data_IF_841001941118
#
_entry.id   IF_841001941118
#
_cell.length_a   1.000
_cell.length_b   1.000
_cell.length_c   1.000
_cell.angle_alpha   90.00
_cell.angle_beta   90.00
_cell.angle_gamma   90.00
#
_symmetry.space_group_name_H-M   'P 1'
#
loop_
_entity.id
_entity.type
_entity.pdbx_description
1 polymer ?
#
# COMPACT_ATOMS: atom_id res chain seq x y z
N UNK A 1 -67.93 -16.69 -0.93
CA UNK A 1 -67.20 -17.91 -0.03
C UNK A 1 -65.81 -17.94 0.50
N UNK A 2 -65.01 -17.02 1.24
CA UNK A 2 -64.86 -16.80 2.33
C UNK A 2 -63.19 -17.57 3.12
N UNK A 3 -63.06 -17.24 4.01
CA UNK A 3 -61.66 -17.61 4.44
C UNK A 3 -60.27 -16.90 4.01
N UNK A 4 -59.59 -15.47 4.06
CA UNK A 4 -60.09 -15.11 5.32
C UNK A 4 -58.84 -16.09 6.63
N UNK A 5 -57.19 -15.33 6.31
CA UNK A 5 -56.52 -15.29 7.42
C UNK A 5 -55.68 -14.08 7.21
N UNK A 6 -55.26 -12.50 7.12
CA UNK A 6 -55.59 -12.14 8.64
C UNK A 6 -54.43 -13.11 9.21
N UNK A 7 -53.54 -11.81 10.03
CA UNK A 7 -52.77 -11.78 10.93
C UNK A 7 -51.11 -12.07 10.85
N UNK A 8 -50.00 -10.47 10.87
CA UNK A 8 -50.38 -9.87 11.99
C UNK A 8 -49.02 -8.59 11.49
N UNK A 9 -48.94 -7.25 10.93
CA UNK A 9 -49.17 -6.34 11.13
C UNK A 9 -47.65 -5.76 12.59
N UNK A 10 -46.71 -5.73 12.69
CA UNK A 10 -46.01 -5.71 14.00
C UNK A 10 -45.00 -4.22 13.40
N UNK A 11 -45.66 -3.07 13.47
CA UNK A 11 -44.68 -1.86 13.35
C UNK A 11 -44.77 -2.42 14.90
N UNK A 12 -43.36 -2.21 15.40
CA UNK A 12 -43.32 -1.56 16.09
C UNK A 12 -42.53 -0.38 16.12
N UNK A 13 -42.80 0.97 16.14
CA UNK A 13 -41.94 2.03 16.37
C UNK A 13 -42.37 2.62 17.52
N UNK A 14 -40.73 2.20 18.06
CA UNK A 14 -40.39 2.30 19.85
C UNK A 14 -39.38 3.42 19.13
N UNK A 15 -39.93 4.60 19.69
CA UNK A 15 -38.66 5.73 20.04
C UNK A 15 -38.59 5.73 21.82
N UNK A 16 -37.31 5.48 22.06
CA UNK A 16 -37.10 5.94 23.41
C UNK A 16 -36.75 7.37 23.55
N UNK A 17 -37.66 7.91 23.76
CA UNK A 17 -37.16 9.66 24.24
C UNK A 17 -36.69 9.56 25.52
N UNK A 18 -35.80 10.71 25.84
CA UNK A 18 -34.53 11.37 26.61
C UNK A 18 -34.06 10.56 27.62
N UNK A 19 -33.04 11.29 27.34
CA UNK A 19 -32.15 12.02 28.40
C UNK A 19 -31.60 10.84 29.86
N UNK A 20 -30.23 10.67 29.55
CA UNK A 20 -29.33 9.92 30.61
C UNK A 20 -27.73 10.78 29.89
N UNK A 21 -27.00 11.76 30.61
CA UNK A 21 -25.66 12.38 30.52
C UNK A 21 -25.18 11.49 31.39
N UNK A 22 -23.86 11.34 30.10
CA UNK A 22 -22.44 10.31 30.58
C UNK A 22 -21.54 10.22 29.20
N UNK A 23 -20.63 10.26 28.94
CA UNK A 23 -19.50 10.34 29.96
C UNK A 23 -18.20 11.67 28.71
N UNK A 24 -18.17 12.71 29.05
CA UNK A 24 -17.34 13.69 28.07
C UNK A 24 -15.75 12.84 28.22
N UNK A 25 -15.38 12.03 27.26
CA UNK A 25 -13.97 11.85 26.81
C UNK A 25 -13.02 12.75 26.45
N UNK A 26 -12.40 13.63 27.53
CA UNK A 26 -11.68 14.79 27.09
C UNK A 26 -10.08 13.83 26.65
N UNK A 27 -9.56 13.74 25.33
CA UNK A 27 -8.14 13.94 25.46
C UNK A 27 -8.08 15.22 24.23
N UNK A 28 -7.81 16.26 24.93
CA UNK A 28 -7.19 17.06 24.56
C UNK A 28 -5.57 17.38 24.08
N UNK A 29 -5.09 17.39 22.90
CA UNK A 29 -3.81 17.17 22.50
C UNK A 29 -3.57 18.44 22.03
N UNK A 30 -3.07 19.97 22.72
CA UNK A 30 -2.56 20.96 22.33
C UNK A 30 -1.42 21.05 23.25
N UNK A 31 -0.70 21.02 22.98
CA UNK A 31 1.03 21.61 23.49
C UNK A 31 1.67 22.04 22.29
N UNK A 32 1.84 23.10 22.23
CA UNK A 32 2.79 24.44 21.35
C UNK A 32 3.91 23.90 22.79
N UNK A 33 5.46 23.57 22.58
CA UNK A 33 6.38 24.42 23.13
C UNK A 33 7.46 24.17 22.86
N UNK A 34 7.95 25.32 22.15
CA UNK A 34 9.55 25.03 22.47
C UNK A 34 10.16 24.71 23.89
N UNK A 35 11.18 24.40 23.25
CA UNK A 35 12.43 24.61 24.79
C UNK A 35 13.65 24.23 24.09
N UNK A 36 14.23 25.34 23.58
CA UNK A 36 16.01 24.98 23.58
C UNK A 36 16.48 24.93 25.59
N UNK A 37 17.00 24.60 26.09
CA UNK A 37 17.57 24.48 26.91
C UNK A 37 18.63 23.28 27.20
N UNK A 38 20.25 23.47 27.26
CA UNK A 38 21.29 22.32 27.57
C UNK A 38 21.11 21.69 28.97
N UNK A 39 21.66 20.81 29.23
CA UNK A 39 22.19 20.41 30.78
C UNK A 39 21.84 18.60 30.52
N UNK A 40 23.38 18.10 31.26
CA UNK A 40 24.23 17.33 31.87
C UNK A 40 23.06 16.14 33.02
N UNK A 41 23.51 14.89 32.40
CA UNK A 41 23.35 13.64 33.18
C UNK A 41 22.39 12.74 33.49
N UNK A 42 22.31 11.48 33.52
CA UNK A 42 22.14 10.66 34.94
C UNK A 42 23.52 10.14 35.50
N UNK A 43 23.50 10.04 36.97
CA UNK A 43 24.28 9.79 37.59
C UNK A 43 22.69 9.13 38.36
N UNK A 44 23.01 8.15 38.97
CA UNK A 44 24.26 6.90 39.84
C UNK A 44 22.92 5.43 40.36
N UNK A 45 24.24 4.00 40.50
CA UNK A 45 23.91 3.75 41.71
C UNK A 45 24.81 2.35 41.37
N UNK A 46 25.49 1.97 41.49
CA UNK A 46 26.56 2.09 43.22
C UNK A 46 27.58 1.80 42.86
N UNK A 47 28.94 2.45 43.88
CA UNK A 47 30.17 2.25 43.73
C UNK A 47 30.51 0.75 44.52
N UNK A 48 31.51 0.11 44.07
CA UNK A 48 32.73 -0.83 44.87
C UNK A 48 34.27 -0.51 44.01
N UNK A 49 34.56 0.13 45.40
CA UNK A 49 35.75 0.60 45.35
C UNK A 49 36.82 -0.76 45.67
N UNK A 50 37.69 -1.26 44.69
CA UNK A 50 38.94 -1.75 45.26
C UNK A 50 40.10 -0.84 44.00
N UNK A 51 40.73 -0.06 44.64
CA UNK A 51 42.16 0.09 43.52
C UNK A 51 42.87 -1.50 44.08
N UNK A 52 43.84 -1.44 43.26
CA UNK A 52 45.04 -1.45 43.38
C UNK A 52 45.89 -1.21 41.65
N UNK A 53 46.80 -0.86 41.50
CA UNK A 53 47.58 -0.32 41.07
C UNK A 53 49.15 -1.78 40.32
N UNK A 54 49.40 -1.49 39.63
CA UNK A 54 50.28 -2.55 38.55
C UNK A 54 51.20 -3.42 39.82
N UNK A 55 50.38 -4.81 38.68
CA UNK A 55 51.75 -5.96 38.92
C UNK A 55 50.89 -6.53 37.85
N UNK A 56 51.85 -7.13 36.67
CA UNK A 56 51.94 -8.48 35.96
C UNK A 56 50.37 -9.12 36.17
N UNK A 57 49.28 -8.84 35.35
CA UNK A 57 48.33 -10.07 35.15
C UNK A 57 48.73 -10.71 33.86
N UNK A 58 49.04 -12.01 33.53
CA UNK A 58 48.70 -12.78 32.63
C UNK A 58 48.18 -12.23 31.16
N UNK A 59 48.37 -11.42 30.27
CA UNK A 59 47.80 -11.21 28.80
C UNK A 59 46.99 -12.58 28.30
N UNK A 60 47.47 -13.83 28.70
CA UNK A 60 46.28 -14.95 28.83
C UNK A 60 45.00 -15.06 29.61
N UNK A 61 45.40 -14.44 30.51
CA UNK A 61 43.48 -14.03 31.16
C UNK A 61 42.48 -13.40 30.67
N UNK A 62 42.81 -12.18 30.40
CA UNK A 62 41.96 -11.39 29.92
C UNK A 62 41.59 -12.06 28.22
N UNK A 63 42.57 -12.90 27.53
CA UNK A 63 42.57 -13.03 26.34
C UNK A 63 40.93 -14.58 26.27
N UNK A 64 40.98 -15.10 27.72
CA UNK A 64 40.41 -16.11 27.93
C UNK A 64 38.87 -16.21 28.23
N UNK A 65 38.56 -14.57 28.74
CA UNK A 65 37.17 -14.27 29.45
C UNK A 65 36.95 -13.45 27.94
N UNK A 66 37.53 -12.46 27.33
CA UNK A 66 36.89 -11.72 26.40
C UNK A 66 36.45 -12.62 24.73
N UNK A 67 37.17 -14.11 24.84
CA UNK A 67 36.80 -15.60 23.82
C UNK A 67 35.13 -15.90 24.13
N UNK A 68 35.09 -15.58 25.02
CA UNK A 68 33.82 -16.36 25.74
C UNK A 68 32.39 -15.19 25.16
N UNK A 69 32.73 -14.08 24.60
CA UNK A 69 31.96 -13.24 24.70
C UNK A 69 31.23 -13.31 23.14
N UNK A 70 32.32 -13.41 22.56
CA UNK A 70 32.53 -13.09 20.89
C UNK A 70 31.84 -14.78 20.52
N UNK A 71 31.64 -15.77 21.19
CA UNK A 71 31.11 -17.12 20.71
C UNK A 71 29.79 -16.34 20.78
N UNK A 72 29.01 -15.91 21.64
CA UNK A 72 27.27 -16.05 22.12
C UNK A 72 27.26 -14.47 21.32
N UNK A 73 27.60 -13.71 20.80
CA UNK A 73 27.84 -12.85 19.55
C UNK A 73 27.47 -13.15 18.16
N UNK A 74 28.57 -14.06 18.03
CA UNK A 74 28.65 -15.09 16.81
C UNK A 74 27.45 -15.77 16.83
N UNK A 75 27.37 -16.37 17.72
CA UNK A 75 25.19 -17.31 17.58
C UNK A 75 23.93 -16.29 17.32
N UNK A 76 24.18 -15.26 18.10
CA UNK A 76 23.30 -14.16 17.63
C UNK A 76 23.25 -14.16 16.08
N UNK A 77 24.59 -13.03 15.94
CA UNK A 77 24.71 -12.19 14.15
C UNK A 77 24.31 -13.85 13.25
N UNK A 78 24.38 -15.05 13.66
CA UNK A 78 24.43 -15.73 12.40
C UNK A 78 22.98 -16.29 12.31
N UNK A 79 22.41 -16.55 13.68
CA UNK A 79 20.64 -16.17 14.21
C UNK A 79 20.11 -15.12 13.20
N UNK A 80 20.58 -14.21 13.35
CA UNK A 80 19.95 -12.76 12.31
C UNK A 80 20.40 -12.75 10.85
N UNK A 81 20.99 -13.37 10.49
CA UNK A 81 21.48 -13.67 9.10
C UNK A 81 20.53 -14.42 8.17
N UNK A 82 20.25 -15.40 9.21
CA UNK A 82 19.50 -16.81 9.09
C UNK A 82 18.21 -16.27 8.97
N UNK A 83 17.83 -15.66 9.70
CA UNK A 83 16.36 -15.14 9.84
C UNK A 83 16.19 -14.45 8.71
N UNK A 84 17.45 -13.18 8.76
CA UNK A 84 16.98 -12.10 7.58
C UNK A 84 17.07 -12.64 6.05
N UNK A 85 17.74 -14.05 6.17
CA UNK A 85 17.57 -14.75 4.59
C UNK A 85 16.13 -15.23 4.22
N UNK A 86 16.20 -15.68 5.10
CA UNK A 86 14.60 -16.39 5.25
C UNK A 86 13.33 -14.97 5.29
N UNK A 87 13.43 -14.08 5.82
CA UNK A 87 12.31 -13.27 5.81
C UNK A 87 12.62 -12.16 4.17
N UNK A 88 13.74 -11.96 4.22
CA UNK A 88 14.61 -11.38 2.86
C UNK A 88 13.77 -12.59 1.74
N UNK A 89 13.51 -13.85 0.99
CA UNK A 89 13.02 -14.56 0.36
C UNK A 89 11.61 -14.27 0.15
N UNK A 90 10.93 -14.19 1.02
CA UNK A 90 9.51 -14.37 0.92
C UNK A 90 8.83 -12.95 1.02
N UNK A 91 9.17 -11.54 1.62
CA UNK A 91 9.27 -10.42 1.47
C UNK A 91 9.40 -10.02 -0.54
N UNK A 92 10.51 -10.27 -1.09
CA UNK A 92 10.96 -10.62 -2.18
C UNK A 92 9.89 -11.00 -3.12
N UNK A 93 9.36 -12.44 -3.10
CA UNK A 93 8.78 -12.88 -3.77
C UNK A 93 7.19 -12.44 -3.80
N UNK A 94 6.87 -11.62 -2.35
CA UNK A 94 5.85 -11.32 -2.23
C UNK A 94 5.56 -9.79 -2.68
N UNK A 95 6.50 -8.92 -2.67
CA UNK A 95 6.66 -7.68 -3.05
C UNK A 95 7.22 -7.27 -4.38
N UNK A 96 7.92 -8.31 -5.27
CA UNK A 96 8.20 -8.37 -6.26
C UNK A 96 7.07 -8.47 -7.29
N UNK A 97 6.07 -9.46 -6.81
CA UNK A 97 4.73 -9.60 -7.70
C UNK A 97 4.14 -8.30 -7.62
N UNK A 98 4.10 -7.80 -8.93
CA UNK A 98 3.91 -6.59 -9.30
C UNK A 98 2.66 -6.00 -8.64
N UNK A 99 1.94 -5.56 -7.76
CA UNK A 99 0.67 -5.22 -6.61
C UNK A 99 -0.57 -4.91 -7.76
N UNK A 100 -1.88 -5.32 -8.12
CA UNK A 100 -2.44 -4.45 -8.92
C UNK A 100 -2.53 -3.26 -8.62
N UNK A 101 -2.09 -2.65 -7.09
CA UNK A 101 -2.41 -1.27 -6.68
C UNK A 101 -1.22 -0.70 -6.95
N UNK A 102 0.16 -1.11 -7.25
CA UNK A 102 1.41 -0.12 -8.04
C UNK A 102 1.31 -0.23 -9.13
N UNK A 103 0.99 -1.10 -10.23
CA UNK A 103 0.01 -0.96 -11.56
C UNK A 103 -0.97 0.30 -11.64
N UNK A 104 -1.93 0.44 -10.60
CA UNK A 104 -2.64 1.27 -10.85
C UNK A 104 -1.96 2.75 -10.44
N UNK A 105 -1.07 2.78 -9.37
CA UNK A 105 -0.27 3.96 -9.63
C UNK A 105 0.40 4.73 -10.69
N UNK A 106 1.21 3.62 -11.20
CA UNK A 106 1.86 4.11 -12.27
C UNK A 106 0.67 4.62 -13.57
N UNK A 107 0.13 3.66 -14.06
CA UNK A 107 -0.83 3.91 -14.58
C UNK A 107 -1.91 5.18 -14.87
N UNK A 108 -1.79 5.76 -13.47
CA UNK A 108 -2.58 7.19 -13.00
C UNK A 108 -1.26 8.45 -13.08
N UNK A 109 -0.24 7.93 -12.76
CA UNK A 109 0.65 8.89 -13.24
C UNK A 109 0.85 9.08 -14.36
N UNK A 110 0.73 8.14 -15.60
CA UNK A 110 1.12 8.33 -16.83
C UNK A 110 0.10 8.78 -17.50
N UNK A 111 -1.31 8.78 -17.29
CA UNK A 111 -2.06 9.33 -17.41
C UNK A 111 -2.55 10.66 -17.13
N UNK A 112 -1.98 11.40 -16.15
CA UNK A 112 -1.89 12.57 -15.50
C UNK A 112 -0.90 13.23 -16.63
N UNK A 113 0.40 12.62 -17.08
CA UNK A 113 1.53 13.52 -17.73
C UNK A 113 0.94 13.48 -18.84
N UNK A 114 0.46 12.59 -19.26
CA UNK A 114 -0.17 12.37 -21.26
C UNK A 114 -1.13 13.85 -21.74
N UNK A 115 -0.30 14.85 -22.44
CA UNK A 115 -0.83 16.16 -22.62
C UNK A 115 -2.17 15.73 -23.57
N UNK A 116 -2.65 14.71 -24.03
CA UNK A 116 -3.95 14.76 -24.42
C UNK A 116 -5.16 14.43 -23.23
N UNK A 117 -4.25 14.01 -22.26
CA UNK A 117 -5.50 13.26 -21.16
C UNK A 117 -5.98 14.84 -20.25
N UNK A 118 -4.57 15.94 -20.51
CA UNK A 118 -4.96 17.02 -19.71
C UNK A 118 -6.04 18.00 -20.28
N UNK A 119 -5.45 17.84 -21.81
CA UNK A 119 -6.69 18.82 -22.46
C UNK A 119 -7.90 18.46 -23.00
N UNK A 120 -8.11 16.71 -22.53
CA UNK A 120 -9.82 16.53 -22.31
C UNK A 120 -10.18 16.12 -21.14
N UNK A 121 -9.73 16.13 -20.13
CA UNK A 121 -10.40 16.53 -18.57
C UNK A 121 -9.78 17.37 -18.30
N UNK A 122 -9.06 17.82 -18.31
CA UNK A 122 -8.64 19.27 -17.99
C UNK A 122 -7.77 19.16 -16.41
N UNK A 123 -6.86 19.98 -15.84
CA UNK A 123 -6.27 19.66 -14.52
C UNK A 123 -7.48 20.25 -13.44
N UNK A 124 -7.05 19.60 -12.30
CA UNK A 124 -5.99 18.90 -12.16
C UNK A 124 -7.27 17.44 -12.13
N UNK A 125 -6.36 16.13 -12.51
CA UNK A 125 -6.66 14.98 -12.37
C UNK A 125 -6.62 14.35 -11.51
N UNK A 126 -7.75 13.45 -10.94
CA UNK A 126 -7.94 12.73 -9.79
C UNK A 126 -8.46 11.47 -10.23
N UNK A 127 -7.78 10.34 -9.82
CA UNK A 127 -8.07 8.95 -9.71
C UNK A 127 -9.17 8.17 -8.75
N UNK A 128 -10.19 7.68 -8.88
CA UNK A 128 -11.27 6.92 -8.41
C UNK A 128 -11.06 5.47 -8.98
N UNK A 129 -11.71 4.53 -7.81
CA UNK A 129 -11.72 2.85 -8.58
C UNK A 129 -13.36 2.79 -7.97
N UNK A 130 -14.29 2.06 -8.74
CA UNK A 130 -15.83 1.14 -8.92
C UNK A 130 -16.23 1.27 -7.17
N UNK A 131 -15.47 1.17 -6.38
CA UNK A 131 -15.51 0.78 -4.72
C UNK A 131 -15.25 2.00 -4.12
N UNK A 132 -14.88 2.64 -4.65
CA UNK A 132 -15.29 4.11 -3.94
C UNK A 132 -16.31 4.66 -3.20
N UNK A 133 -17.42 3.93 -2.11
CA UNK A 133 -18.38 3.77 -1.27
C UNK A 133 -17.97 4.82 0.08
N UNK A 134 -19.14 5.36 0.87
CA UNK A 134 -19.21 5.99 2.42
C UNK A 134 -17.89 5.55 2.82
N UNK A 135 -17.35 3.99 2.90
CA UNK A 135 -16.94 3.76 3.79
C UNK A 135 -15.42 3.83 3.62
N UNK A 136 -14.82 4.26 2.71
CA UNK A 136 -13.21 4.47 2.73
C UNK A 136 -12.77 3.96 2.53
N UNK A 137 -13.04 2.54 1.69
CA UNK A 137 -12.10 0.98 1.09
C UNK A 137 -12.18 1.14 -0.72
N UNK A 138 -11.29 1.97 -1.17
CA UNK A 138 -10.94 1.86 -2.67
C UNK A 138 -11.12 0.04 -3.15
N UNK A 139 -11.47 -0.19 -3.60
CA UNK A 139 -11.35 -1.78 -4.05
C UNK A 139 -11.10 -1.32 -5.63
N UNK A 140 -9.64 -1.86 -6.32
CA UNK A 140 -9.14 -1.42 -7.58
C UNK A 140 -9.91 -2.84 -8.08
N UNK A 141 -10.73 -2.65 -9.13
CA UNK A 141 -11.46 -3.48 -10.16
C UNK A 141 -10.02 -4.49 -10.71
N UNK A 142 -9.20 -5.28 -10.23
CA UNK A 142 -8.89 -5.74 -11.25
C UNK A 142 -8.98 -7.39 -11.43
N UNK A 143 -8.30 -8.16 -12.83
CA UNK A 143 -8.52 -9.50 -12.98
C UNK A 143 -7.57 -10.15 -13.93
N UNK A 144 -7.05 -11.34 -13.35
CA UNK A 144 -5.74 -11.89 -13.74
C UNK A 144 -6.50 -12.92 -14.64
N UNK A 145 -5.96 -13.45 -16.08
CA UNK A 145 -6.45 -14.09 -16.77
C UNK A 145 -5.26 -14.51 -17.42
N UNK A 146 -4.85 -15.88 -17.68
CA UNK A 146 -4.20 -16.46 -18.78
C UNK A 146 -4.33 -16.40 -20.37
N UNK A 147 -4.35 -16.06 -20.95
CA UNK A 147 -4.27 -15.79 -22.49
C UNK A 147 -2.93 -16.21 -23.09
N UNK A 148 -3.21 -17.26 -24.69
CA UNK A 148 -2.19 -17.57 -24.83
C UNK A 148 -1.12 -18.08 -24.18
N UNK A 149 -0.98 -19.09 -23.10
CA UNK A 149 0.14 -19.11 -22.36
C UNK A 149 0.58 -18.33 -21.50
N UNK A 150 -0.28 -17.02 -21.44
CA UNK A 150 0.79 -15.80 -20.88
C UNK A 150 0.10 -15.00 -19.50
N UNK A 151 0.56 -15.28 -18.55
CA UNK A 151 -0.52 -14.40 -17.31
C UNK A 151 -0.77 -12.68 -17.71
N UNK A 152 -2.10 -12.10 -17.99
CA UNK A 152 -2.56 -11.05 -18.15
C UNK A 152 -2.84 -10.73 -16.66
N UNK A 153 -2.57 -9.00 -16.73
CA UNK A 153 -3.36 -8.37 -15.17
C UNK A 153 -4.08 -7.73 -15.98
N UNK A 154 -5.58 -7.08 -15.83
CA UNK A 154 -6.17 -6.41 -16.03
C UNK A 154 -6.97 -5.25 -15.35
N UNK A 155 -6.76 -4.12 -15.41
CA UNK A 155 -7.06 -3.00 -14.00
C UNK A 155 -7.91 -1.88 -15.04
N UNK A 156 -9.34 -1.79 -13.97
CA UNK A 156 -10.03 -0.92 -14.45
C UNK A 156 -10.42 0.11 -13.75
N UNK A 157 -10.32 1.92 -13.73
CA UNK A 157 -9.80 2.62 -12.77
C UNK A 157 -11.30 3.69 -13.69
N UNK A 158 -11.32 5.12 -13.11
CA UNK A 158 -11.65 6.58 -13.50
C UNK A 158 -10.75 7.36 -12.97
N UNK A 159 -10.57 8.19 -14.24
CA UNK A 159 -9.98 9.51 -14.04
C UNK A 159 -11.27 10.62 -14.10
N UNK A 160 -11.20 11.41 -13.50
CA UNK A 160 -11.57 12.71 -13.34
C UNK A 160 -11.19 14.00 -13.55
N UNK A 161 -11.09 14.78 -14.32
CA UNK A 161 -10.70 16.21 -14.49
C UNK A 161 -11.88 17.13 -14.10
N UNK A 162 -11.70 18.52 -14.09
CA UNK A 162 -12.49 20.03 -13.73
C UNK A 162 -13.96 19.20 -15.29
N UNK A 163 -13.38 19.28 -16.62
CA UNK A 163 -14.16 19.47 -17.18
C UNK A 163 -15.15 17.98 -17.63
N UNK A 164 -13.98 16.89 -18.04
CA UNK A 164 -14.51 15.40 -18.25
C UNK A 164 -13.87 14.33 -16.99
N UNK A 165 -14.51 12.69 -17.14
CA UNK A 165 -14.11 12.19 -16.88
C UNK A 165 -14.13 10.90 -17.74
N UNK A 166 -12.73 9.97 -17.52
CA UNK A 166 -12.84 8.79 -18.60
C UNK A 166 -12.83 7.71 -17.55
N UNK A 167 -13.02 6.60 -18.02
CA UNK A 167 -12.64 5.08 -17.67
C UNK A 167 -11.25 4.87 -18.37
N UNK A 168 -10.13 4.47 -17.48
CA UNK A 168 -9.14 3.90 -17.76
C UNK A 168 -9.35 2.29 -17.87
N UNK A 169 -8.62 1.38 -18.68
CA UNK A 169 -8.30 0.08 -18.90
C UNK A 169 -6.48 -0.10 -19.10
N UNK A 170 -6.42 -0.91 -18.21
CA UNK A 170 -5.01 -0.92 -18.10
C UNK A 170 -4.67 -2.67 -18.28
N UNK A 171 -4.04 -2.81 -19.07
CA UNK A 171 -3.53 -4.49 -19.49
C UNK A 171 -2.07 -4.35 -19.55
N UNK A 172 -1.50 -5.55 -18.50
CA UNK A 172 -0.27 -5.81 -18.65
C UNK A 172 -0.46 -7.23 -18.88
N UNK A 173 1.15 -8.20 -19.41
CA UNK A 173 1.46 -9.29 -19.22
C UNK A 173 3.03 -9.73 -18.93
N UNK A 174 2.65 -10.32 -18.19
CA UNK A 174 3.65 -10.92 -17.64
C UNK A 174 4.71 -11.76 -18.38
N UNK A 175 6.36 -11.30 -18.91
CA UNK A 175 7.11 -11.77 -19.47
C UNK A 175 8.34 -11.81 -18.77
N UNK A 176 8.99 -13.14 -18.73
CA UNK A 176 10.31 -12.82 -17.98
C UNK A 176 10.34 -12.82 -16.41
N UNK A 177 9.16 -12.79 -15.57
CA UNK A 177 8.31 -12.91 -14.49
C UNK A 177 8.28 -11.69 -14.22
N UNK A 178 8.45 -10.69 -14.88
CA UNK A 178 8.08 -9.11 -15.02
C UNK A 178 6.72 -8.67 -15.60
N UNK A 179 6.16 -7.53 -14.99
CA UNK A 179 4.82 -7.33 -15.49
C UNK A 179 5.32 -5.97 -16.73
N UNK A 180 4.89 -5.82 -17.89
CA UNK A 180 4.72 -5.13 -19.00
C UNK A 180 3.64 -4.60 -19.66
N UNK A 181 3.25 -3.46 -19.85
CA UNK A 181 2.13 -3.01 -20.29
C UNK A 181 1.86 -3.17 -21.72
N UNK A 182 0.70 -3.95 -22.13
CA UNK A 182 0.42 -4.37 -23.23
C UNK A 182 -0.42 -3.28 -24.04
N UNK A 183 -1.08 -2.51 -23.63
CA UNK A 183 -1.70 -1.41 -23.46
C UNK A 183 -2.38 -0.84 -22.19
N UNK A 184 -2.51 0.66 -22.31
CA UNK A 184 -3.31 1.56 -21.54
C UNK A 184 -4.30 2.51 -22.26
N UNK A 185 -5.33 2.48 -22.28
CA UNK A 185 -6.21 3.13 -22.82
C UNK A 185 -7.59 4.02 -21.90
N UNK A 186 -7.45 4.99 -22.61
CA UNK A 186 -8.39 5.89 -21.60
C UNK A 186 -9.68 6.14 -22.94
N UNK A 187 -11.31 6.30 -22.09
CA UNK A 187 -12.04 6.33 -22.80
C UNK A 187 -12.91 6.95 -22.11
N UNK A 188 -12.86 8.71 -22.66
CA UNK A 188 -13.66 8.93 -22.34
C UNK A 188 -15.68 9.12 -22.14
N UNK A 189 -15.86 9.39 -21.00
CA UNK A 189 -17.27 9.58 -20.50
C UNK A 189 -18.46 9.91 -21.25
N UNK A 190 -18.48 11.22 -21.45
CA UNK A 190 -18.73 12.29 -22.09
C UNK A 190 -19.11 12.17 -23.60
N UNK A 191 -20.00 12.62 -24.19
CA UNK A 191 -20.59 11.88 -25.70
C UNK A 191 -19.98 13.61 -26.66
N UNK A 192 -19.24 13.43 -27.53
CA UNK A 192 -18.79 11.62 -28.09
C UNK A 192 -17.74 11.04 -27.84
N UNK A 193 -17.76 9.79 -27.02
CA UNK A 193 -16.93 8.91 -26.46
C UNK A 193 -15.38 8.99 -27.46
N UNK A 194 -14.40 10.12 -27.19
CA UNK A 194 -13.03 9.96 -27.57
C UNK A 194 -12.13 8.07 -26.84
N UNK A 195 -11.55 7.86 -27.25
CA UNK A 195 -10.48 6.85 -26.77
C UNK A 195 -8.99 7.66 -27.14
N UNK A 196 -8.13 7.25 -26.27
CA UNK A 196 -6.53 7.50 -26.55
C UNK A 196 -6.05 6.23 -25.61
N UNK A 197 -5.07 6.30 -26.88
CA UNK A 197 -3.82 5.13 -26.34
C UNK A 197 -2.54 5.90 -25.65
N UNK A 198 -2.71 5.55 -24.22
CA UNK A 198 -1.34 6.56 -23.89
C UNK A 198 -0.27 5.71 -23.94
N UNK A 199 -0.40 4.45 -24.07
CA UNK A 199 1.05 3.25 -24.21
C UNK A 199 -0.03 2.15 -24.99
N UNK A 200 0.40 1.84 -26.19
CA UNK A 200 0.15 0.46 -27.26
C UNK A 200 1.29 0.04 -27.57
N UNK A 201 1.43 -1.42 -26.45
CA UNK A 201 2.36 -2.08 -26.77
C UNK A 201 2.03 -3.42 -28.00
N UNK A 202 0.76 -3.38 -28.42
CA UNK A 202 0.35 -4.28 -29.18
C UNK A 202 1.62 -4.04 -30.43
N UNK A 203 2.19 -5.30 -30.30
CA UNK A 203 3.09 -5.66 -31.70
C UNK A 203 2.17 -5.40 -33.06
N UNK A 204 1.94 -4.55 -33.68
CA UNK A 204 0.89 -4.55 -34.87
C UNK A 204 1.51 -5.68 -35.86
N UNK A 205 0.73 -6.89 -35.31
CA UNK A 205 0.34 -7.79 -36.30
C UNK A 205 -0.39 -6.76 -37.49
N UNK A 206 0.33 -6.22 -37.83
CA UNK A 206 -1.37 -5.60 -38.98
C UNK A 206 -1.15 -6.74 -39.78
N UNK A 207 -2.84 -7.50 -39.12
CA UNK A 207 -3.19 -8.73 -40.25
C UNK A 207 -3.83 -7.21 -41.32
N UNK A 208 -2.72 -7.09 -42.48
CA UNK A 208 -3.11 -6.68 -43.80
C UNK A 208 -3.91 -7.79 -44.37
N UNK A 209 -4.80 -8.46 -43.76
CA UNK A 209 -5.75 -9.32 -44.62
C UNK A 209 -7.12 -8.84 -44.09
N UNK A 210 -8.03 -8.77 -45.31
CA UNK A 210 -8.29 -8.69 -46.74
C UNK A 210 -8.87 -7.83 -47.27
N UNK A 211 -8.75 -7.01 -48.04
CA UNK A 211 -9.56 -5.72 -49.13
C UNK A 211 -10.74 -6.64 -49.39
#
# INVERSE_FOLDING_TARGET
MLHHNFRIFWQSKIYPSIRGQTFRGLYRCQTLCENEKRGTNPEKLVPSTSKNDGVGVPLGAKVKDAGKTVWYTGIVVVGFLATGALLFAVIKELLWSESPQSVYSDALKKCTEYSRMKDLLGEPITGFCDGSGRRGRTNLRHSFYVKDDVEHLQIRFYVKGIRNQATVNAVMEKRNGKFEYKYLVAETENYPKEKIFIIDNRQHVMNFQEF
#
